data_IF_867953792393
#
_entry.id   IF_867953792393
#
_cell.length_a   1.000
_cell.length_b   1.000
_cell.length_c   1.000
_cell.angle_alpha   90.00
_cell.angle_beta   90.00
_cell.angle_gamma   90.00
#
_symmetry.space_group_name_H-M   'P 1'
#
loop_
_entity.id
_entity.type
_entity.pdbx_description
1 polymer ?
#
# COMPACT_ATOMS: atom_id res chain seq x y z
N UNK A 1 -2.89 17.60 22.39
CA UNK A 1 -1.79 18.11 21.94
C UNK A 1 -2.30 19.37 20.97
N UNK A 2 -2.14 21.04 20.94
CA UNK A 2 -2.32 21.76 20.34
C UNK A 2 -1.69 22.14 19.08
N UNK A 3 -2.80 22.28 18.24
CA UNK A 3 -2.67 22.31 17.01
C UNK A 3 -2.32 23.66 16.35
N UNK A 4 -1.37 23.99 15.91
CA UNK A 4 -1.84 25.19 15.22
C UNK A 4 -1.42 25.88 13.53
N UNK A 5 -2.21 26.54 13.40
CA UNK A 5 -2.63 26.40 11.52
C UNK A 5 -2.11 28.16 11.27
N UNK A 6 -1.76 28.33 10.37
CA UNK A 6 -1.66 29.52 9.65
C UNK A 6 -2.23 29.50 8.51
N UNK A 7 -3.26 30.83 8.01
CA UNK A 7 -3.95 30.41 7.14
C UNK A 7 -4.07 31.89 6.18
N UNK A 8 -4.77 31.82 5.04
CA UNK A 8 -5.17 32.91 4.96
C UNK A 8 -6.29 33.13 4.38
N UNK A 9 -7.03 34.39 4.74
CA UNK A 9 -8.32 33.86 4.55
C UNK A 9 -8.59 35.09 3.49
N UNK A 10 -9.91 35.61 3.03
CA UNK A 10 -10.52 36.58 1.87
C UNK A 10 -11.16 37.55 2.92
N UNK A 11 -11.24 38.75 3.19
CA UNK A 11 -12.10 39.77 3.92
C UNK A 11 -13.36 40.26 2.33
N UNK A 12 -14.51 40.43 3.32
CA UNK A 12 -15.90 40.78 2.61
C UNK A 12 -15.18 42.37 2.83
N UNK A 13 -15.20 42.99 1.44
CA UNK A 13 -14.98 44.28 0.87
C UNK A 13 -16.42 44.96 0.64
N UNK A 14 -16.47 45.64 1.13
CA UNK A 14 -18.21 46.66 0.76
C UNK A 14 -18.54 47.26 0.09
N UNK A 15 -16.94 47.93 -0.50
CA UNK A 15 -16.90 48.97 -1.19
C UNK A 15 -15.34 48.33 -2.50
N UNK A 16 -15.34 48.26 -3.45
CA UNK A 16 -14.63 47.38 -4.31
C UNK A 16 -13.79 48.52 -5.15
N UNK A 17 -13.37 49.78 -4.82
CA UNK A 17 -12.70 50.71 -5.09
C UNK A 17 -11.31 50.35 -5.47
N UNK A 18 -11.03 49.48 -5.33
CA UNK A 18 -9.38 48.85 -5.91
C UNK A 18 -9.19 47.54 -6.42
N UNK A 19 -8.47 47.02 -7.58
CA UNK A 19 -8.11 45.68 -8.15
C UNK A 19 -7.60 44.82 -6.98
N UNK A 20 -6.99 45.28 -5.85
CA UNK A 20 -6.88 44.43 -4.88
C UNK A 20 -7.61 43.98 -3.74
N UNK A 21 -7.52 43.12 -3.65
CA UNK A 21 -8.24 41.83 -2.93
C UNK A 21 -7.59 41.99 -1.19
N UNK A 22 -8.41 42.14 0.00
CA UNK A 22 -7.74 42.42 1.31
C UNK A 22 -8.03 40.88 1.95
N UNK A 23 -6.91 40.79 2.50
CA UNK A 23 -7.21 39.81 3.19
C UNK A 23 -6.81 39.70 4.56
N UNK A 24 -6.90 38.43 5.66
CA UNK A 24 -6.76 38.55 6.90
C UNK A 24 -5.64 37.20 6.67
N UNK A 25 -4.19 37.59 7.52
CA UNK A 25 -3.37 36.56 7.99
C UNK A 25 -3.93 35.97 9.56
N UNK A 26 -4.42 34.48 9.10
CA UNK A 26 -5.09 34.11 10.66
C UNK A 26 -3.93 32.83 10.92
N UNK A 27 -3.65 32.48 12.26
CA UNK A 27 -3.41 31.64 13.25
C UNK A 27 -4.01 31.28 14.13
N UNK A 28 -4.75 29.91 14.09
CA UNK A 28 -5.10 29.87 14.99
C UNK A 28 -5.08 28.68 15.88
N UNK A 29 -4.99 28.20 17.47
CA UNK A 29 -4.36 27.37 18.17
C UNK A 29 -5.70 26.51 18.67
N UNK A 30 -5.33 25.51 18.56
CA UNK A 30 -6.65 24.95 19.01
C UNK A 30 -6.60 24.17 20.19
N UNK A 31 -7.33 24.32 21.07
CA UNK A 31 -6.71 24.17 22.95
C UNK A 31 -7.94 22.79 23.20
N UNK A 32 -7.77 22.29 23.86
CA UNK A 32 -9.06 21.28 25.10
C UNK A 32 -9.53 21.70 25.67
N UNK A 33 -9.38 23.16 25.65
CA UNK A 33 -10.56 23.83 26.54
C UNK A 33 -10.77 25.25 25.66
N UNK A 34 -10.32 25.70 25.05
CA UNK A 34 -10.26 27.16 23.69
C UNK A 34 -9.19 27.08 22.85
N UNK A 35 -9.89 28.41 21.99
CA UNK A 35 -9.01 28.40 21.04
C UNK A 35 -8.52 29.69 20.98
N UNK A 36 -6.92 29.96 20.40
CA UNK A 36 -6.64 30.84 20.45
C UNK A 36 -6.65 31.39 18.79
N UNK A 37 -6.84 33.11 18.72
CA UNK A 37 -6.85 33.48 17.25
C UNK A 37 -6.19 34.76 17.15
N UNK A 38 -4.87 34.83 16.63
CA UNK A 38 -4.27 35.56 16.25
C UNK A 38 -4.49 36.08 14.54
N UNK A 39 -4.80 37.24 14.43
CA UNK A 39 -5.27 38.04 12.99
C UNK A 39 -4.36 39.39 13.04
N UNK A 40 -3.85 39.42 11.24
CA UNK A 40 -2.95 40.42 10.95
C UNK A 40 -4.15 40.70 9.59
N UNK A 41 -4.51 42.14 9.67
CA UNK A 41 -5.40 42.14 8.34
C UNK A 41 -4.02 43.14 7.73
N UNK A 42 -4.79 42.38 6.50
CA UNK A 42 -3.29 43.28 4.89
C UNK A 42 -3.47 44.58 4.56
N UNK A 43 -4.34 45.39 5.10
CA UNK A 43 -4.98 46.54 4.24
C UNK A 43 -4.40 47.56 5.65
N UNK A 44 -4.20 47.43 6.93
CA UNK A 44 -4.28 48.45 7.78
C UNK A 44 -2.80 47.95 8.63
N UNK A 45 -2.35 46.14 8.36
CA UNK A 45 -1.25 46.01 9.49
C UNK A 45 -1.39 45.63 10.76
N UNK A 46 -2.66 46.07 11.33
CA UNK A 46 -2.90 45.97 12.49
C UNK A 46 -3.16 44.54 13.07
N UNK A 47 -3.05 44.27 14.22
CA UNK A 47 -2.81 42.48 14.76
C UNK A 47 -3.92 42.68 15.95
N UNK A 48 -4.74 41.65 16.04
CA UNK A 48 -5.65 41.25 16.75
C UNK A 48 -5.68 40.05 17.37
N UNK A 49 -5.97 39.36 18.35
CA UNK A 49 -5.86 38.49 19.37
C UNK A 49 -7.59 38.05 19.37
N UNK A 50 -8.15 37.30 19.01
CA UNK A 50 -9.23 36.61 20.10
C UNK A 50 -8.90 35.06 20.66
N UNK A 51 -10.06 35.03 21.89
CA UNK A 51 -9.97 33.92 22.21
C UNK A 51 -11.42 33.28 22.37
N UNK A 52 -12.05 32.38 21.85
CA UNK A 52 -13.19 31.48 22.00
C UNK A 52 -12.88 30.31 23.05
N UNK A 53 -13.83 30.12 23.80
CA UNK A 53 -14.02 29.22 24.94
C UNK A 53 -14.85 27.89 24.37
N UNK A 54 -14.61 26.27 24.48
CA UNK A 54 -15.37 25.61 24.09
C UNK A 54 -16.71 25.30 24.11
N UNK A 55 -17.03 26.25 25.88
CA UNK A 55 -18.55 26.24 26.22
C UNK A 55 -19.37 27.44 25.27
N UNK A 56 -18.75 28.43 25.12
CA UNK A 56 -19.27 29.24 24.09
C UNK A 56 -19.53 29.05 22.73
N UNK A 57 -18.51 27.67 22.72
CA UNK A 57 -18.99 27.23 21.21
C UNK A 57 -20.13 26.25 21.49
N UNK A 58 -20.25 25.82 22.40
CA UNK A 58 -21.37 24.68 22.96
C UNK A 58 -22.83 25.40 22.70
N UNK A 59 -22.73 26.58 23.44
CA UNK A 59 -23.63 27.40 23.23
C UNK A 59 -23.97 28.39 21.93
N UNK A 60 -23.57 28.69 20.78
CA UNK A 60 -23.65 29.16 19.74
C UNK A 60 -24.17 27.64 18.86
N UNK A 61 -23.46 26.82 19.14
CA UNK A 61 -24.20 25.48 18.70
C UNK A 61 -25.65 25.01 18.72
N UNK A 62 -25.89 25.30 20.13
CA UNK A 62 -27.20 24.98 20.65
C UNK A 62 -28.09 26.07 20.00
N UNK A 63 -27.93 27.45 19.99
CA UNK A 63 -28.74 28.91 19.75
C UNK A 63 -28.85 28.27 18.19
N UNK A 64 -27.76 27.76 17.31
CA UNK A 64 -27.82 27.31 15.96
C UNK A 64 -28.95 25.99 15.52
N UNK A 65 -29.02 25.48 16.70
CA UNK A 65 -29.85 24.02 16.74
C UNK A 65 -28.94 23.49 15.90
N UNK A 66 -27.37 23.21 16.17
CA UNK A 66 -26.72 22.02 15.17
C UNK A 66 -25.72 21.45 16.56
N UNK A 67 -25.18 20.19 16.36
CA UNK A 67 -24.83 18.73 17.00
C UNK A 67 -23.21 19.81 17.13
N UNK A 68 -22.88 19.95 18.03
CA UNK A 68 -21.44 20.50 18.58
C UNK A 68 -20.14 19.95 17.75
N UNK A 69 -20.54 18.78 17.30
CA UNK A 69 -19.27 18.06 16.78
C UNK A 69 -19.26 18.56 15.52
N UNK A 70 -20.61 18.79 14.69
CA UNK A 70 -20.46 19.44 13.45
C UNK A 70 -20.03 20.54 13.42
N UNK A 71 -21.04 21.53 14.11
CA UNK A 71 -20.31 23.23 14.40
C UNK A 71 -18.74 23.14 14.46
N UNK A 72 -18.43 22.73 15.18
CA UNK A 72 -16.55 22.32 16.12
C UNK A 72 -16.00 22.27 14.56
N UNK A 73 -16.22 20.85 13.58
CA UNK A 73 -15.45 21.10 12.90
C UNK A 73 -15.80 22.14 11.00
N UNK A 74 -17.17 22.12 11.11
CA UNK A 74 -17.27 23.71 10.10
C UNK A 74 -16.06 24.79 10.94
N UNK A 75 -16.32 25.01 12.10
CA UNK A 75 -15.78 26.33 12.44
C UNK A 75 -14.30 26.59 12.21
N UNK A 76 -13.47 25.02 12.65
CA UNK A 76 -12.16 24.43 12.09
C UNK A 76 -11.98 24.67 10.71
N UNK A 77 -13.03 24.06 9.83
CA UNK A 77 -12.53 24.36 8.42
C UNK A 77 -12.57 25.88 8.32
N UNK A 78 -13.86 26.69 8.56
CA UNK A 78 -13.87 28.05 8.12
C UNK A 78 -12.50 28.87 8.64
N UNK A 79 -12.16 28.44 9.36
CA UNK A 79 -10.77 29.23 10.53
C UNK A 79 -9.83 28.42 9.42
N UNK A 80 -9.34 27.45 9.62
CA UNK A 80 -8.19 26.92 8.63
C UNK A 80 -8.32 26.63 7.34
N UNK A 81 -9.30 26.83 6.20
CA UNK A 81 -9.28 26.89 5.31
C UNK A 81 -8.84 27.53 3.81
N UNK A 82 -7.75 27.41 2.92
CA UNK A 82 -7.19 28.59 2.38
C UNK A 82 -7.93 29.54 1.83
N UNK A 83 -7.79 30.26 1.52
CA UNK A 83 -8.51 31.54 0.89
C UNK A 83 -10.39 32.08 1.79
N UNK A 84 -10.94 30.90 1.64
CA UNK A 84 -12.10 31.14 2.00
C UNK A 84 -13.08 29.23 2.13
N UNK A 85 -13.25 29.15 3.10
CA UNK A 85 -14.80 27.69 2.98
C UNK A 85 -15.29 28.31 2.07
N UNK A 86 -16.39 27.92 0.91
CA UNK A 86 -17.34 27.74 0.12
C UNK A 86 -18.81 28.18 0.79
N UNK A 87 -19.18 29.43 0.46
CA UNK A 87 -20.60 29.70 1.20
C UNK A 87 -19.99 30.42 2.42
N UNK A 88 -19.03 30.71 2.81
CA UNK A 88 -18.60 31.22 4.30
C UNK A 88 -18.06 33.03 3.77
N UNK A 89 -18.61 33.48 4.33
CA UNK A 89 -18.02 34.97 3.93
C UNK A 89 -17.05 36.04 6.01
N UNK A 90 -16.35 36.57 5.62
CA UNK A 90 -15.73 36.89 6.47
C UNK A 90 -15.22 38.52 6.87
N UNK A 91 -15.95 39.10 7.84
CA UNK A 91 -16.09 40.74 7.80
C UNK A 91 -15.38 41.14 9.02
N UNK A 92 -14.52 41.67 9.47
CA UNK A 92 -14.09 42.23 10.43
C UNK A 92 -14.83 43.58 10.86
N UNK A 93 -15.67 43.82 12.25
CA UNK A 93 -16.13 45.13 12.43
C UNK A 93 -15.29 45.84 13.41
N UNK A 94 -15.10 47.09 12.92
CA UNK A 94 -13.98 48.01 13.40
C UNK A 94 -14.64 48.58 14.79
N UNK A 95 -15.84 48.75 15.31
CA UNK A 95 -16.98 49.14 16.01
C UNK A 95 -16.63 47.88 17.47
N UNK A 96 -16.81 47.34 16.70
CA UNK A 96 -17.35 45.74 17.95
C UNK A 96 -15.83 45.47 18.01
N UNK A 97 -14.67 45.20 17.41
CA UNK A 97 -13.62 44.65 17.36
C UNK A 97 -13.87 43.40 17.39
N UNK A 98 -14.73 42.78 16.57
CA UNK A 98 -14.95 41.37 16.73
C UNK A 98 -15.01 40.71 15.12
N UNK A 99 -14.20 39.89 15.17
CA UNK A 99 -14.07 39.08 13.83
C UNK A 99 -15.42 38.35 13.59
N UNK A 100 -16.48 38.69 13.01
CA UNK A 100 -18.16 38.07 12.23
C UNK A 100 -17.47 37.17 10.97
N UNK A 101 -18.00 35.70 10.96
CA UNK A 101 -17.77 34.98 10.32
C UNK A 101 -19.50 34.59 9.77
N UNK A 102 -19.92 34.68 8.31
CA UNK A 102 -21.50 34.52 7.68
C UNK A 102 -21.41 33.19 6.91
N UNK A 103 -22.29 32.63 7.29
CA UNK A 103 -22.25 31.31 6.58
C UNK A 103 -23.73 31.79 5.61
N UNK A 104 -23.44 31.57 3.99
CA UNK A 104 -24.89 31.14 3.15
C UNK A 104 -24.69 30.24 2.64
N UNK A 105 -26.12 29.34 2.84
CA UNK A 105 -26.41 28.43 2.26
C UNK A 105 -27.30 28.44 1.13
N UNK A 106 -27.24 27.61 -0.03
CA UNK A 106 -27.85 28.01 -1.55
C UNK A 106 -29.31 28.52 -0.98
N UNK A 107 -29.60 29.57 -1.49
CA UNK A 107 -31.20 29.82 -1.49
C UNK A 107 -31.51 30.68 -0.60
N UNK A 108 -30.69 30.92 0.54
CA UNK A 108 -31.10 31.38 2.24
C UNK A 108 -30.20 32.65 2.30
N UNK A 109 -30.78 32.77 3.38
CA UNK A 109 -30.19 34.25 4.28
C UNK A 109 -28.92 34.01 4.74
N UNK A 110 -28.38 35.02 4.45
CA UNK A 110 -26.92 34.59 4.78
C UNK A 110 -27.16 34.66 6.72
N UNK A 111 -26.41 33.90 7.24
CA UNK A 111 -26.34 33.65 8.96
C UNK A 111 -25.46 33.79 9.75
N UNK A 112 -25.44 34.60 10.94
CA UNK A 112 -24.49 34.93 11.54
C UNK A 112 -24.02 33.29 12.21
N UNK A 113 -22.29 32.75 12.08
CA UNK A 113 -22.11 31.53 12.05
C UNK A 113 -21.73 31.50 13.42
N UNK A 114 -20.02 32.40 13.22
CA UNK A 114 -19.29 32.39 14.51
C UNK A 114 -18.90 34.42 14.92
N UNK A 115 -19.11 34.40 16.05
CA UNK A 115 -18.56 36.02 16.28
C UNK A 115 -17.31 35.75 17.06
N UNK A 116 -16.41 36.79 17.04
CA UNK A 116 -15.29 36.33 17.44
C UNK A 116 -14.74 37.16 18.04
N UNK A 117 -14.86 37.89 19.84
CA UNK A 117 -14.10 39.08 20.04
C UNK A 117 -12.51 38.81 20.18
N UNK A 118 -12.30 40.47 19.39
CA UNK A 118 -11.01 40.52 19.18
C UNK A 118 -10.25 41.59 19.97
N UNK A 119 -8.94 41.91 20.25
CA UNK A 119 -8.13 42.85 21.16
C UNK A 119 -7.17 43.12 20.12
N UNK A 120 -6.69 44.26 19.79
CA UNK A 120 -5.81 45.26 19.34
C UNK A 120 -4.56 44.75 19.97
N UNK A 121 -3.15 44.13 19.47
CA UNK A 121 -2.19 43.82 19.95
C UNK A 121 -1.33 44.65 19.12
N UNK A 122 -0.32 44.86 19.38
CA UNK A 122 1.01 45.93 18.99
C UNK A 122 2.06 45.15 18.12
N UNK A 123 2.09 43.54 18.82
CA UNK A 123 2.69 42.36 18.01
C UNK A 123 2.38 41.49 16.95
N UNK A 124 3.62 41.94 15.60
CA UNK A 124 3.09 41.67 14.19
C UNK A 124 4.12 40.45 13.89
N UNK A 125 5.08 40.29 14.23
CA UNK A 125 6.14 39.20 14.57
C UNK A 125 6.09 38.05 14.89
N UNK A 126 4.74 37.78 15.70
CA UNK A 126 4.51 36.56 16.37
C UNK A 126 3.62 35.52 14.93
N UNK A 127 2.71 35.70 14.63
CA UNK A 127 2.50 35.04 13.15
C UNK A 127 3.52 34.68 12.25
N UNK A 128 4.68 35.78 11.98
CA UNK A 128 4.95 35.54 11.07
C UNK A 128 6.57 34.54 11.47
N UNK A 129 6.95 34.68 12.35
CA UNK A 129 7.79 33.78 13.42
C UNK A 129 7.17 32.55 13.78
N UNK A 130 5.78 31.99 14.26
CA UNK A 130 5.05 31.16 14.09
C UNK A 130 5.04 30.46 12.63
N UNK A 131 4.53 31.11 11.64
CA UNK A 131 4.99 30.81 9.98
C UNK A 131 6.31 30.12 9.95
N UNK A 132 7.24 30.96 10.06
CA UNK A 132 8.87 29.89 9.66
C UNK A 132 9.18 28.83 10.64
N UNK A 133 8.32 28.44 11.65
CA UNK A 133 8.29 27.64 12.18
C UNK A 133 7.61 26.05 11.97
N UNK A 134 6.18 26.61 11.48
CA UNK A 134 5.66 25.72 10.84
C UNK A 134 6.55 25.19 9.37
N UNK A 135 6.55 26.18 8.51
CA UNK A 135 7.31 26.03 7.38
C UNK A 135 8.62 25.11 8.12
N UNK A 136 9.65 25.09 8.49
CA UNK A 136 10.96 24.73 9.15
C UNK A 136 10.51 22.98 9.73
N UNK A 137 9.26 23.34 10.49
CA UNK A 137 8.91 22.03 10.70
C UNK A 137 8.45 21.00 9.57
N UNK A 138 7.43 21.66 8.72
CA UNK A 138 7.18 20.63 7.43
C UNK A 138 8.23 20.66 6.63
N UNK A 139 9.84 21.36 6.60
CA UNK A 139 10.76 21.15 5.77
C UNK A 139 11.35 19.57 6.54
N UNK A 140 11.29 19.72 7.66
CA UNK A 140 12.10 18.30 8.82
C UNK A 140 10.94 16.98 8.34
N UNK A 141 9.68 17.01 8.39
CA UNK A 141 8.64 15.86 8.41
C UNK A 141 9.02 15.78 6.43
N UNK A 142 9.19 16.48 5.51
CA UNK A 142 9.29 16.04 4.04
C UNK A 142 10.81 15.18 4.06
N UNK A 143 11.76 16.21 4.92
CA UNK A 143 12.92 15.23 4.91
C UNK A 143 13.05 14.06 5.79
N UNK A 144 12.75 13.38 6.49
CA UNK A 144 12.39 12.82 7.31
C UNK A 144 11.52 11.58 6.34
N UNK A 145 10.75 11.71 5.93
CA UNK A 145 9.52 10.73 4.74
C UNK A 145 11.12 10.94 3.33
N UNK A 146 11.71 11.33 2.93
CA UNK A 146 11.82 11.59 1.70
C UNK A 146 13.57 10.43 1.69
N UNK A 147 14.02 10.46 3.31
CA UNK A 147 14.78 9.73 3.85
C UNK A 147 14.62 8.28 4.24
N UNK A 148 13.28 8.39 4.32
CA UNK A 148 12.67 6.98 4.59
C UNK A 148 12.46 6.20 3.64
N UNK A 149 11.93 6.86 2.38
CA UNK A 149 11.46 6.69 0.96
C UNK A 149 12.74 6.06 0.33
N UNK A 150 14.08 6.65 0.95
CA UNK A 150 15.59 5.83 -0.05
C UNK A 150 16.11 4.82 0.35
N UNK A 151 15.47 4.82 2.02
CA UNK A 151 16.16 3.80 2.90
C UNK A 151 15.32 2.51 2.36
N UNK A 152 14.06 2.76 2.18
CA UNK A 152 12.63 1.75 1.65
C UNK A 152 13.51 0.90 -0.01
N UNK A 153 13.68 2.21 -0.89
CA UNK A 153 14.45 2.02 -1.83
C UNK A 153 15.42 1.45 -1.69
N UNK A 154 16.55 1.12 -1.06
CA UNK A 154 17.84 1.06 -1.14
C UNK A 154 17.58 -0.72 -0.37
N UNK A 155 16.53 -0.61 0.64
CA UNK A 155 16.27 -2.59 1.29
C UNK A 155 15.27 -3.32 0.20
N UNK A 156 14.57 -2.10 -0.55
CA UNK A 156 14.31 -3.21 -1.74
C UNK A 156 14.70 -3.94 -2.99
N UNK A 157 16.43 -2.59 -3.31
CA UNK A 157 17.30 -2.90 -3.85
C UNK A 157 17.93 -3.72 -3.50
N UNK A 158 18.22 -4.22 -2.34
CA UNK A 158 19.11 -5.32 -1.65
C UNK A 158 18.64 -6.78 -1.51
N UNK A 159 17.41 -6.57 -1.37
CA UNK A 159 16.45 -7.98 -1.08
C UNK A 159 16.32 -8.33 -2.44
N UNK A 160 16.30 -7.17 -3.65
CA UNK A 160 15.86 -8.15 -4.90
C UNK A 160 17.21 -8.71 -5.13
N UNK A 161 18.20 -8.46 -5.15
CA UNK A 161 20.07 -9.06 -5.07
C UNK A 161 20.00 -10.58 -4.22
N UNK A 162 19.73 -10.31 -3.21
CA UNK A 162 19.71 -11.56 -2.49
C UNK A 162 18.64 -12.18 -3.23
N UNK A 163 17.40 -12.39 -3.26
CA UNK A 163 17.03 -13.10 -4.25
C UNK A 163 16.85 -13.88 -5.60
N UNK A 164 18.19 -12.98 -6.54
CA UNK A 164 18.77 -13.17 -7.35
C UNK A 164 19.87 -14.02 -7.03
N UNK A 165 20.79 -14.07 -6.48
CA UNK A 165 21.57 -14.49 -5.66
C UNK A 165 21.17 -16.16 -5.28
N UNK A 166 20.12 -15.89 -4.49
CA UNK A 166 19.30 -17.68 -3.76
C UNK A 166 19.24 -18.24 -5.16
N UNK A 167 18.38 -17.59 -5.60
CA UNK A 167 17.99 -18.63 -7.43
C UNK A 167 19.20 -18.92 -8.33
N UNK A 168 20.12 -18.40 -8.30
CA UNK A 168 21.02 -19.07 -8.82
C UNK A 168 21.85 -19.99 -8.31
N UNK A 169 21.70 -20.21 -6.31
CA UNK A 169 22.48 -21.06 -6.27
C UNK A 169 21.36 -22.10 -5.71
N UNK A 170 20.27 -21.77 -5.97
CA UNK A 170 18.92 -23.29 -6.24
C UNK A 170 19.41 -23.79 -7.20
N UNK A 171 19.62 -22.99 -8.20
CA UNK A 171 19.84 -23.78 -9.43
C UNK A 171 21.09 -24.68 -9.71
N UNK A 172 21.95 -23.76 -9.12
CA UNK A 172 23.62 -24.79 -9.51
C UNK A 172 23.41 -26.08 -8.40
N UNK A 173 22.87 -25.95 -7.06
CA UNK A 173 22.53 -27.12 -5.97
C UNK A 173 21.70 -27.99 -7.34
N UNK A 174 20.24 -27.62 -7.76
CA UNK A 174 19.32 -28.72 -8.30
C UNK A 174 20.17 -29.53 -9.53
N UNK A 175 20.78 -28.99 -11.08
CA UNK A 175 22.42 -28.89 -11.81
C UNK A 175 23.13 -30.17 -10.96
N UNK A 176 24.06 -30.10 -9.90
CA UNK A 176 24.87 -30.91 -9.46
C UNK A 176 23.89 -32.14 -8.65
N UNK A 177 22.77 -31.75 -7.94
CA UNK A 177 21.83 -32.76 -8.03
C UNK A 177 21.22 -33.90 -9.38
N UNK A 178 21.17 -33.04 -9.79
CA UNK A 178 21.05 -34.16 -10.73
C UNK A 178 21.69 -35.04 -11.70
N UNK A 179 23.41 -34.01 -11.75
CA UNK A 179 24.18 -34.74 -12.56
C UNK A 179 24.49 -36.34 -11.39
N UNK A 180 24.49 -35.75 -10.09
CA UNK A 180 24.71 -36.92 -9.12
C UNK A 180 23.79 -38.10 -9.30
N UNK A 181 22.47 -37.72 -9.70
CA UNK A 181 21.52 -38.89 -10.14
C UNK A 181 21.45 -39.35 -11.20
N UNK A 182 22.38 -38.52 -12.51
CA UNK A 182 22.25 -39.33 -13.45
C UNK A 182 23.94 -40.38 -13.41
N UNK A 183 24.37 -40.34 -12.77
CA UNK A 183 25.64 -41.59 -12.57
C UNK A 183 25.55 -42.48 -11.68
N UNK A 184 24.53 -42.20 -10.74
CA UNK A 184 23.55 -43.30 -10.03
C UNK A 184 23.25 -44.43 -11.02
N UNK A 185 22.13 -43.24 -11.86
CA UNK A 185 21.40 -44.42 -12.56
C UNK A 185 21.63 -45.18 -13.86
N UNK A 186 22.78 -44.49 -14.06
CA UNK A 186 24.07 -45.29 -15.67
C UNK A 186 25.02 -46.50 -14.49
N UNK A 187 25.07 -46.32 -12.99
CA UNK A 187 25.50 -47.02 -12.17
C UNK A 187 24.57 -48.42 -12.38
N UNK A 188 23.30 -48.26 -11.70
CA UNK A 188 22.29 -49.01 -12.27
C UNK A 188 22.10 -49.41 -13.24
N UNK A 189 22.32 -48.63 -14.59
CA UNK A 189 21.71 -49.37 -15.91
C UNK A 189 23.09 -50.13 -16.04
N UNK A 190 24.16 -49.98 -15.81
CA UNK A 190 25.13 -51.23 -16.31
C UNK A 190 25.28 -51.84 -15.51
N UNK A 191 24.93 -52.19 -14.12
CA UNK A 191 24.64 -53.56 -13.19
C UNK A 191 23.39 -54.27 -14.10
N UNK A 192 22.36 -53.57 -14.27
CA UNK A 192 20.86 -54.31 -14.93
C UNK A 192 21.57 -55.28 -15.87
N UNK A 193 22.17 -54.58 -17.36
CA UNK A 193 23.32 -54.87 -18.58
C UNK A 193 24.61 -56.34 -17.94
N UNK A 194 24.56 -56.00 -16.79
CA UNK A 194 25.30 -56.97 -16.28
C UNK A 194 25.33 -58.54 -15.92
N UNK A 195 23.75 -58.19 -14.87
CA UNK A 195 23.17 -59.31 -14.90
C UNK A 195 22.09 -59.92 -15.73
N UNK A 196 21.81 -59.39 -16.90
CA UNK A 196 21.24 -59.67 -18.10
C UNK A 196 22.48 -60.23 -18.79
N UNK A 197 23.04 -59.88 -18.96
CA UNK A 197 24.64 -60.90 -19.45
C UNK A 197 25.34 -62.12 -19.20
N UNK A 198 25.01 -62.37 -17.76
CA UNK A 198 25.23 -63.32 -16.84
C UNK A 198 23.83 -64.14 -16.77
N UNK A 199 22.70 -63.69 -17.01
CA UNK A 199 21.69 -64.38 -17.43
C UNK A 199 21.39 -65.33 -18.58
N UNK A 200 21.52 -64.57 -19.74
CA UNK A 200 22.01 -65.02 -20.78
C UNK A 200 22.63 -66.09 -21.16
N UNK A 201 23.99 -66.02 -20.44
CA UNK A 201 25.09 -67.16 -20.63
C UNK A 201 24.50 -68.38 -19.52
N UNK A 202 23.62 -68.39 -18.49
CA UNK A 202 23.10 -69.43 -17.86
C UNK A 202 22.33 -70.15 -18.85
N UNK A 203 20.96 -69.08 -19.52
CA UNK A 203 19.82 -69.67 -20.20
C UNK A 203 20.76 -70.37 -21.19
N UNK A 204 21.94 -70.21 -21.58
CA UNK A 204 22.85 -70.48 -23.40
C UNK A 204 23.71 -71.97 -22.61
N UNK A 205 23.71 -72.30 -21.75
CA UNK A 205 24.40 -73.30 -20.40
C UNK A 205 23.06 -74.43 -20.91
N UNK A 206 22.12 -73.75 -19.84
CA UNK A 206 21.29 -74.81 -20.45
C UNK A 206 20.70 -75.45 -21.36
N UNK A 207 19.91 -74.38 -22.47
CA UNK A 207 19.87 -75.11 -23.28
C UNK A 207 20.86 -75.72 -24.37
N UNK A 208 22.08 -76.02 -23.63
CA UNK A 208 23.20 -76.47 -24.45
C UNK A 208 23.12 -77.81 -23.80
N UNK A 209 22.79 -78.40 -22.58
CA UNK A 209 22.96 -79.86 -21.65
C UNK A 209 21.56 -80.62 -21.58
N UNK A 210 19.97 -79.98 -22.65
CA UNK A 210 19.24 -80.65 -22.65
C UNK A 210 19.05 -81.66 -23.76
N UNK A 211 20.08 -81.83 -24.58
CA UNK A 211 20.30 -82.48 -26.04
C UNK A 211 21.04 -83.24 -26.13
N UNK A 212 20.90 -84.45 -25.59
CA UNK A 212 21.21 -85.93 -25.75
C UNK A 212 20.63 -86.75 -24.55
N UNK A 213 19.88 -87.60 -25.24
CA UNK A 213 19.03 -88.63 -24.51
C UNK A 213 17.60 -89.22 -24.83
N UNK A 214 17.71 -89.68 -25.47
CA UNK A 214 16.27 -90.80 -26.32
C UNK A 214 15.77 -91.83 -24.96
N UNK A 215 14.81 -91.73 -25.48
CA UNK A 215 13.21 -92.42 -24.99
C UNK A 215 12.49 -93.21 -23.97
N UNK A 216 10.77 -93.43 -24.10
CA UNK A 216 10.16 -94.19 -23.39
C UNK A 216 10.55 -94.51 -21.91
N UNK A 217 9.75 -94.14 -20.91
CA UNK A 217 8.49 -94.75 -19.86
C UNK A 217 7.78 -94.12 -19.05
N UNK A 218 6.85 -94.22 -18.87
CA UNK A 218 5.35 -94.01 -18.11
C UNK A 218 6.05 -94.84 -16.50
N UNK A 219 5.32 -93.55 -15.60
CA UNK A 219 4.18 -93.93 -14.45
C UNK A 219 4.55 -93.25 -13.52
N UNK A 220 3.38 -92.98 -12.71
CA UNK A 220 2.57 -92.43 -11.74
C UNK A 220 3.70 -92.40 -9.87
N UNK A 221 3.01 -90.71 -9.34
CA UNK A 221 2.09 -90.56 -8.76
C UNK A 221 2.74 -89.61 -7.27
N UNK A 222 1.50 -88.76 -7.49
CA UNK A 222 1.53 -87.52 -5.84
C UNK A 222 2.74 -86.99 -5.18
N UNK A 223 2.70 -85.94 -5.14
CA UNK A 223 1.75 -85.31 -4.36
C UNK A 223 2.30 -83.72 -4.06
N UNK A 224 1.43 -82.50 -3.83
CA UNK A 224 1.60 -81.43 -3.89
C UNK A 224 2.21 -80.38 -3.71
N UNK A 225 1.99 -79.39 -4.09
CA UNK A 225 2.96 -77.85 -3.91
C UNK A 225 2.37 -76.90 -4.87
N UNK A 226 1.69 -76.16 -4.74
CA UNK A 226 1.19 -74.79 -4.84
C UNK A 226 1.52 -74.09 -6.65
N UNK A 227 0.17 -73.67 -6.99
CA UNK A 227 -0.02 -72.48 -7.63
C UNK A 227 0.97 -71.88 -8.78
N UNK A 228 0.19 -72.40 -10.27
CA UNK A 228 0.90 -71.20 -11.57
C UNK A 228 -0.34 -70.18 -11.58
N UNK A 229 -0.44 -69.22 -11.88
CA UNK A 229 -0.92 -68.43 -12.85
C UNK A 229 -0.55 -68.38 -14.19
N UNK A 230 -0.94 -68.33 -15.01
CA UNK A 230 -0.94 -68.79 -16.46
C UNK A 230 -0.27 -66.93 -17.07
N UNK A 231 0.59 -67.49 -18.43
CA UNK A 231 0.25 -66.81 -19.44
C UNK A 231 -0.30 -65.47 -19.89
N UNK A 232 0.47 -64.54 -19.72
CA UNK A 232 0.93 -63.19 -20.80
C UNK A 232 -0.31 -63.55 -22.14
N UNK A 233 -1.00 -62.11 -21.84
CA UNK A 233 -1.95 -61.74 -23.23
C UNK A 233 -1.42 -60.66 -23.32
N UNK A 234 -0.51 -60.66 -24.56
CA UNK A 234 -0.48 -59.23 -25.35
C UNK A 234 -1.58 -58.39 -25.52
N UNK A 235 -1.16 -56.51 -25.36
CA UNK A 235 -2.25 -55.87 -25.90
C UNK A 235 -0.99 -54.71 -26.47
N UNK A 236 -1.30 -54.80 -27.52
CA UNK A 236 -0.25 -53.73 -28.46
C UNK A 236 -1.13 -52.34 -28.10
N UNK A 237 -0.57 -51.60 -27.28
CA UNK A 237 -0.36 -49.90 -27.50
C UNK A 237 0.09 -49.18 -28.31
N UNK A 238 -0.73 -48.74 -29.12
CA UNK A 238 -0.31 -47.42 -30.53
C UNK A 238 0.42 -46.17 -30.14
N UNK A 239 1.56 -46.25 -30.54
CA UNK A 239 2.25 -45.01 -30.10
C UNK A 239 1.60 -43.64 -31.23
N UNK A 240 0.76 -43.05 -30.21
CA UNK A 240 0.24 -41.86 -30.78
C UNK A 240 1.14 -40.48 -30.93
N UNK A 241 1.91 -40.31 -32.21
CA UNK A 241 2.73 -38.96 -31.98
C UNK A 241 2.24 -37.79 -31.26
N UNK A 242 2.33 -36.96 -30.74
CA UNK A 242 1.59 -35.65 -30.66
C UNK A 242 2.37 -34.32 -30.45
N UNK A 243 3.35 -34.47 -31.11
CA UNK A 243 4.05 -32.72 -31.71
C UNK A 243 2.98 -31.76 -31.38
N UNK A 244 3.22 -31.01 -29.98
CA UNK A 244 2.76 -29.54 -29.75
C UNK A 244 4.25 -28.75 -29.08
N UNK A 245 5.13 -28.74 -29.91
CA UNK A 245 6.11 -27.52 -29.29
C UNK A 245 4.94 -25.96 -29.12
N UNK A 246 4.39 -25.71 -27.88
CA UNK A 246 4.17 -24.79 -27.57
C UNK A 246 4.13 -24.69 -26.29
N UNK A 247 5.19 -23.87 -25.38
CA UNK A 247 4.92 -23.08 -24.12
C UNK A 247 6.08 -22.25 -23.77
N UNK A 248 5.71 -21.03 -24.62
CA UNK A 248 5.85 -19.77 -24.06
C UNK A 248 4.86 -19.28 -23.09
N UNK A 249 5.17 -19.89 -22.08
CA UNK A 249 5.03 -19.54 -20.82
C UNK A 249 5.36 -18.02 -20.34
N UNK A 250 4.04 -17.13 -20.70
CA UNK A 250 4.24 -15.86 -20.59
C UNK A 250 4.05 -15.72 -19.02
N UNK A 251 5.14 -15.33 -18.31
CA UNK A 251 4.58 -14.77 -16.82
C UNK A 251 3.92 -13.61 -16.71
N UNK A 252 2.90 -13.40 -16.97
CA UNK A 252 1.88 -12.44 -16.10
C UNK A 252 1.46 -12.36 -15.05
N UNK A 253 3.10 -11.35 -14.20
CA UNK A 253 2.90 -11.06 -13.30
C UNK A 253 2.01 -9.96 -13.12
N UNK A 254 0.70 -10.01 -12.63
CA UNK A 254 -0.68 -8.84 -12.51
C UNK A 254 -0.24 -7.87 -11.93
N UNK A 255 0.76 -6.76 -12.14
CA UNK A 255 1.28 -5.51 -11.45
C UNK A 255 0.16 -4.47 -12.20
N UNK A 256 -0.91 -4.35 -11.40
CA UNK A 256 -1.62 -2.96 -11.83
C UNK A 256 -1.17 -2.18 -11.13
N UNK A 257 -0.92 -0.77 -12.18
CA UNK A 257 -0.12 0.13 -11.79
C UNK A 257 -1.40 0.68 -11.06
N UNK A 258 -1.06 1.45 -9.85
CA UNK A 258 -2.07 1.94 -9.11
C UNK A 258 -2.35 3.41 -9.53
N UNK A 259 -3.20 4.17 -10.32
CA UNK A 259 -3.65 4.53 -11.09
C UNK A 259 -4.37 5.66 -9.87
N UNK A 260 -3.98 6.80 -9.31
CA UNK A 260 -4.11 7.80 -8.60
C UNK A 260 -5.68 8.51 -9.76
N UNK A 261 -7.23 8.20 -8.64
CA UNK A 261 -7.87 8.87 -9.12
C UNK A 261 -7.46 10.37 -9.43
N UNK A 262 -8.18 10.81 -10.93
CA UNK A 262 -7.67 12.30 -11.15
C UNK A 262 -9.47 12.81 -10.61
N UNK A 263 -9.60 13.89 -9.63
CA UNK A 263 -11.29 14.54 -9.68
C UNK A 263 -11.08 15.51 -10.45
N UNK A 264 -13.03 15.20 -10.96
CA UNK A 264 -12.75 15.88 -11.93
C UNK A 264 -14.68 16.13 -10.75
#
# INVERSE_FOLDING_TARGET
MATVSINKLLKKTESPEGDVKPFFYIQTKWLEDQIIIKLQDSETNNCYQGMVTIDSMKEAAAELDVPYNTYYEECRLALTTHIAMPGCTYKLDEDENALTIWKTQDGSIPMLYMEIPLRTISNHYDILDSAIDELQNKSKTLDERVDKAHKFDQNSRELLEDYRICVEEKNQLERRLLRKVAVLLNSKKQKIAELEDRLSKYEEINDNTDNDGEDETRLMDDTEGEIRPHSSKKRKAVLTESDTDTDEDDFLANTQPLTMAETA
#
